data_IF_530816486434
#
_entry.id   IF_530816486434
#
_cell.length_a   1.000
_cell.length_b   1.000
_cell.length_c   1.000
_cell.angle_alpha   90.00
_cell.angle_beta   90.00
_cell.angle_gamma   90.00
#
_symmetry.space_group_name_H-M   'P 1'
#
loop_
_entity.id
_entity.type
_entity.pdbx_description
1 polymer ?
#
# COMPACT_ATOMS: atom_id res chain seq x y z
N UNK A 1 7.32 -12.55 2.50
CA UNK A 1 6.20 -13.83 2.67
C UNK A 1 4.95 -12.83 2.41
N UNK A 2 4.49 -11.80 3.08
CA UNK A 2 2.73 -11.33 3.03
C UNK A 2 2.94 -10.56 1.77
N UNK A 3 3.58 -9.60 1.30
CA UNK A 3 3.94 -8.32 0.16
C UNK A 3 3.80 -9.61 -1.14
N UNK A 4 4.64 -10.84 -1.58
CA UNK A 4 4.77 -11.52 -2.06
C UNK A 4 3.08 -12.28 -2.30
N UNK A 5 2.55 -12.70 -1.34
CA UNK A 5 0.83 -13.10 -1.37
C UNK A 5 -0.10 -12.08 -1.73
N UNK A 6 0.14 -10.67 -1.49
CA UNK A 6 -0.40 -9.70 -1.88
C UNK A 6 -0.41 -9.35 -3.62
N UNK A 7 1.04 -9.71 -4.00
CA UNK A 7 1.15 -9.62 -5.56
C UNK A 7 0.32 -11.10 -6.47
N UNK A 8 0.63 -12.29 -5.23
CA UNK A 8 0.30 -13.75 -6.08
C UNK A 8 -1.60 -13.39 -5.90
N UNK A 9 -1.88 -12.97 -5.11
CA UNK A 9 -3.07 -12.57 -5.35
C UNK A 9 -4.36 -11.75 -6.42
N UNK A 10 -3.32 -10.68 -6.09
CA UNK A 10 -3.61 -9.27 -7.81
C UNK A 10 -3.01 -10.60 -8.75
N UNK A 11 -2.29 -10.94 -8.77
CA UNK A 11 -1.97 -11.51 -10.33
C UNK A 11 -2.82 -12.76 -10.70
N UNK A 12 -3.35 -13.59 -9.31
CA UNK A 12 -4.34 -14.98 -9.89
C UNK A 12 -5.31 -14.15 -10.44
N UNK A 13 -6.08 -12.87 -9.81
CA UNK A 13 -7.24 -12.18 -9.81
C UNK A 13 -7.18 -11.69 -11.57
N UNK A 14 -6.09 -11.21 -12.09
CA UNK A 14 -6.11 -10.53 -13.18
C UNK A 14 -6.13 -11.99 -14.27
N UNK A 15 -5.22 -13.14 -13.75
CA UNK A 15 -5.55 -14.08 -14.98
C UNK A 15 -6.50 -14.71 -14.78
N UNK A 16 -7.68 -14.80 -13.86
CA UNK A 16 -8.57 -14.92 -13.66
C UNK A 16 -9.76 -14.21 -14.84
N UNK A 17 -9.56 -13.07 -14.47
CA UNK A 17 -10.38 -12.34 -15.29
C UNK A 17 -10.30 -12.08 -16.95
N UNK A 18 -8.96 -12.30 -17.05
CA UNK A 18 -8.00 -12.48 -18.26
C UNK A 18 -8.59 -13.90 -19.22
N UNK A 19 -9.24 -14.88 -18.55
CA UNK A 19 -9.36 -16.04 -18.70
C UNK A 19 -11.06 -15.71 -19.45
N UNK A 20 -10.88 -16.81 -20.42
CA UNK A 20 -13.05 -16.41 -21.29
C UNK A 20 -13.75 -17.18 -20.54
N UNK A 21 -13.44 -18.01 -19.17
CA UNK A 21 -14.35 -18.64 -18.70
C UNK A 21 -15.43 -17.74 -17.85
N UNK A 22 -16.66 -17.78 -18.31
CA UNK A 22 -17.41 -16.67 -17.78
C UNK A 22 -18.16 -17.59 -16.73
N UNK A 23 -18.03 -18.95 -16.81
CA UNK A 23 -18.92 -19.75 -15.83
C UNK A 23 -18.39 -19.33 -14.00
N UNK A 24 -17.24 -18.66 -13.88
CA UNK A 24 -16.84 -17.89 -12.65
C UNK A 24 -17.22 -16.63 -12.33
N UNK A 25 -17.30 -16.09 -13.33
CA UNK A 25 -17.72 -14.72 -12.88
C UNK A 25 -19.32 -14.59 -12.91
N UNK A 26 -19.92 -15.56 -13.01
CA UNK A 26 -21.71 -15.51 -13.06
C UNK A 26 -22.25 -16.34 -11.61
N UNK A 27 -20.81 -16.46 -10.98
CA UNK A 27 -21.22 -16.68 -9.51
C UNK A 27 -21.33 -15.42 -8.08
N UNK A 28 -22.55 -15.40 -8.04
CA UNK A 28 -22.80 -13.73 -7.26
C UNK A 28 -21.88 -13.50 -6.07
N UNK A 29 -21.08 -14.30 -5.79
CA UNK A 29 -20.28 -13.97 -4.70
C UNK A 29 -18.53 -13.94 -5.22
N UNK A 30 -18.33 -14.12 -6.67
CA UNK A 30 -16.88 -13.93 -7.34
C UNK A 30 -16.68 -12.54 -7.59
N UNK A 31 -17.22 -11.60 -7.49
CA UNK A 31 -16.96 -10.48 -7.65
C UNK A 31 -16.77 -9.40 -6.05
N UNK A 32 -17.86 -9.86 -5.55
CA UNK A 32 -17.39 -8.79 -4.30
C UNK A 32 -16.13 -9.70 -3.40
N UNK A 33 -16.12 -10.84 -3.68
CA UNK A 33 -14.60 -11.70 -2.77
C UNK A 33 -13.58 -11.10 -3.29
N UNK A 34 -13.16 -10.95 -4.70
CA UNK A 34 -12.32 -10.82 -5.32
C UNK A 34 -11.63 -8.96 -5.22
N UNK A 35 -12.82 -8.16 -5.14
CA UNK A 35 -12.88 -6.45 -4.98
C UNK A 35 -12.02 -6.76 -3.39
N UNK A 36 -13.44 -7.35 -2.68
CA UNK A 36 -12.84 -7.23 -1.05
C UNK A 36 -11.04 -8.28 -1.09
N UNK A 37 -10.78 -9.09 -1.84
CA UNK A 37 -9.43 -9.17 -1.64
C UNK A 37 -8.08 -8.17 -1.99
N UNK A 38 -8.85 -7.55 -3.09
CA UNK A 38 -7.71 -6.70 -3.45
C UNK A 38 -7.51 -5.42 -2.23
N UNK A 39 -9.15 -4.42 -1.50
CA UNK A 39 -8.88 -3.78 -1.12
C UNK A 39 -8.74 -4.19 0.65
N UNK A 40 -8.24 -5.88 1.05
CA UNK A 40 -7.87 -6.19 1.96
C UNK A 40 -6.33 -6.21 1.68
N UNK A 41 -5.95 -6.79 0.24
CA UNK A 41 -4.32 -6.42 0.49
C UNK A 41 -3.46 -5.15 -0.03
N UNK A 42 -4.35 -4.76 -0.44
CA UNK A 42 -4.28 -2.93 -0.93
C UNK A 42 -3.77 -2.39 1.08
N UNK A 43 -4.68 -2.62 2.16
CA UNK A 43 -4.65 -2.23 3.49
C UNK A 43 -3.32 -2.89 3.97
N UNK A 44 -3.22 -4.40 3.88
CA UNK A 44 -2.47 -4.81 4.77
C UNK A 44 -1.37 -4.05 4.40
N UNK A 45 -0.58 -3.88 2.81
CA UNK A 45 0.60 -3.45 2.59
C UNK A 45 0.93 -2.02 3.20
N UNK A 46 -0.36 -0.96 3.17
CA UNK A 46 0.12 0.02 3.40
C UNK A 46 0.10 0.05 5.34
N UNK A 47 -0.65 -1.32 5.81
CA UNK A 47 -0.31 -1.24 7.17
C UNK A 47 0.93 -1.91 7.55
N UNK A 48 1.56 -2.60 6.54
CA UNK A 48 2.97 -3.08 6.72
C UNK A 48 4.00 -2.01 6.64
N UNK A 49 3.70 -1.04 6.09
CA UNK A 49 4.80 0.54 5.64
C UNK A 49 4.39 1.21 6.98
N UNK A 50 2.87 1.31 7.71
CA UNK A 50 3.31 1.73 9.12
C UNK A 50 3.85 1.22 10.13
N UNK A 51 3.97 0.37 10.09
CA UNK A 51 5.05 -0.81 11.18
C UNK A 51 6.98 -0.42 10.79
N UNK A 52 6.75 -0.71 9.27
CA UNK A 52 8.41 0.05 8.62
C UNK A 52 8.52 1.28 9.06
N UNK A 53 7.79 2.36 9.38
CA UNK A 53 7.74 3.60 9.34
C UNK A 53 8.06 3.73 11.05
N UNK A 54 7.13 3.47 11.94
CA UNK A 54 7.33 3.41 13.16
C UNK A 54 8.89 2.98 13.76
N UNK A 55 8.83 1.73 13.05
CA UNK A 55 10.34 1.22 13.50
C UNK A 55 12.09 2.04 12.73
N UNK A 56 11.71 2.55 11.87
CA UNK A 56 12.54 2.81 11.40
C UNK A 56 12.54 4.63 12.36
N UNK A 57 11.62 5.30 12.59
CA UNK A 57 11.75 6.28 13.61
C UNK A 57 11.92 6.30 14.12
N UNK A 58 11.43 5.12 15.20
CA UNK A 58 11.99 4.90 16.36
C UNK A 58 13.43 4.37 16.68
N UNK A 59 13.56 3.66 15.60
CA UNK A 59 14.97 2.74 15.97
C UNK A 59 16.41 3.62 15.49
N UNK A 60 16.04 4.69 14.68
CA UNK A 60 17.21 5.32 14.06
C UNK A 60 18.23 5.37 15.03
N UNK A 61 19.68 5.27 13.91
CA UNK A 61 20.86 5.63 14.87
C UNK A 61 21.92 6.53 14.15
N UNK A 62 22.08 7.77 15.17
CA UNK A 62 23.00 9.33 14.19
C UNK A 62 24.56 8.40 13.44
N UNK A 63 24.77 9.97 13.27
CA UNK A 63 26.14 9.69 12.99
C UNK A 63 27.38 9.04 13.81
N UNK A 64 27.08 8.95 15.34
CA UNK A 64 27.69 8.59 16.46
C UNK A 64 27.11 7.17 17.21
N UNK A 65 26.34 6.51 16.42
CA UNK A 65 25.65 5.33 16.56
C UNK A 65 24.64 5.72 18.31
N UNK A 66 23.76 7.00 18.52
CA UNK A 66 23.66 7.10 19.78
C UNK A 66 21.88 6.99 18.93
N UNK A 67 21.42 6.43 20.20
CA UNK A 67 19.56 6.67 19.37
C UNK A 67 19.07 7.88 19.02
N UNK A 68 18.54 7.80 17.76
CA UNK A 68 18.00 9.15 17.32
C UNK A 68 16.62 8.82 16.90
N UNK A 69 15.54 9.17 17.55
CA UNK A 69 14.07 9.36 17.43
C UNK A 69 14.10 10.54 15.68
N UNK A 70 13.97 9.98 14.86
CA UNK A 70 13.38 10.66 13.92
C UNK A 70 13.81 10.10 12.24
N UNK A 71 13.67 11.61 11.38
CA UNK A 71 13.48 10.80 10.11
C UNK A 71 12.26 11.41 9.30
N UNK A 72 11.32 11.49 9.92
CA UNK A 72 10.10 12.01 9.39
C UNK A 72 9.94 13.06 10.42
N UNK A 73 9.20 14.36 9.83
CA UNK A 73 8.62 15.13 10.28
C UNK A 73 7.45 15.75 10.38
N UNK A 74 6.29 15.42 11.44
CA UNK A 74 5.51 15.43 12.10
C UNK A 74 4.75 17.01 12.35
N UNK A 75 3.81 17.42 11.06
CA UNK A 75 3.42 19.06 11.97
C UNK A 75 3.14 19.10 13.56
N UNK A 76 3.80 20.08 14.56
CA UNK A 76 3.63 19.91 15.43
C UNK A 76 3.16 19.00 16.29
N UNK A 77 3.86 17.84 16.18
CA UNK A 77 3.96 16.38 16.64
C UNK A 77 5.39 16.51 17.18
N UNK A 78 6.04 15.72 18.28
CA UNK A 78 7.53 15.63 18.45
C UNK A 78 7.45 13.75 19.10
N UNK A 79 6.25 13.51 19.67
CA UNK A 79 6.05 11.98 19.85
C UNK A 79 5.36 11.12 18.84
N UNK A 80 4.68 10.91 17.45
CA UNK A 80 4.13 10.59 16.80
C UNK A 80 3.71 9.52 17.23
N UNK A 81 2.32 8.84 17.16
CA UNK A 81 1.60 7.87 17.14
C UNK A 81 1.57 7.10 16.28
N UNK A 82 1.29 6.03 16.25
CA UNK A 82 0.74 4.92 15.78
C UNK A 82 0.00 5.30 13.94
N UNK A 83 -0.51 5.80 14.56
CA UNK A 83 -1.93 6.84 13.79
C UNK A 83 -1.55 7.99 13.22
N UNK A 84 -0.48 8.69 13.03
CA UNK A 84 0.69 9.85 12.42
C UNK A 84 1.36 8.96 11.77
N UNK A 85 1.93 7.57 11.45
CA UNK A 85 2.68 6.89 10.44
C UNK A 85 1.45 6.24 9.85
N UNK A 86 0.26 6.15 10.19
CA UNK A 86 -0.99 5.26 9.11
C UNK A 86 -1.17 6.69 8.30
N UNK A 87 -1.24 8.08 9.04
CA UNK A 87 -1.72 8.75 8.01
C UNK A 87 -0.76 8.96 6.77
N UNK A 88 0.63 9.02 7.10
CA UNK A 88 1.67 8.88 6.36
C UNK A 88 1.75 7.67 5.33
N UNK A 89 1.36 6.60 5.49
CA UNK A 89 1.41 5.45 4.90
C UNK A 89 0.25 5.40 4.06
N UNK A 90 -0.81 5.86 4.62
CA UNK A 90 -2.10 5.70 4.08
C UNK A 90 -2.42 6.76 2.68
N UNK A 91 -1.55 8.11 3.26
CA UNK A 91 -1.78 9.16 2.07
C UNK A 91 -0.67 9.06 1.18
N UNK A 92 0.31 7.98 1.18
CA UNK A 92 1.03 7.58 0.41
C UNK A 92 0.55 6.81 -0.83
N UNK A 93 -0.51 5.71 -0.31
CA UNK A 93 -0.92 4.58 -0.72
C UNK A 93 -1.93 5.37 -1.60
N UNK A 94 -2.64 6.56 -1.04
CA UNK A 94 -3.93 6.86 -1.78
C UNK A 94 -3.80 7.87 -2.67
N UNK A 95 -2.74 8.85 -3.02
CA UNK A 95 -2.90 9.92 -3.69
C UNK A 95 -1.38 10.78 -3.38
N UNK A 96 -0.40 9.87 -4.11
CA UNK A 96 1.19 10.34 -4.84
C UNK A 96 1.37 11.19 -3.94
N UNK A 97 1.22 11.07 -2.59
CA UNK A 97 1.92 11.79 -0.84
C UNK A 97 1.38 13.60 -1.33
N UNK A 98 0.81 13.62 -0.93
CA UNK A 98 -0.15 15.20 -0.66
C UNK A 98 0.21 14.78 1.31
N UNK A 99 1.31 14.88 1.92
CA UNK A 99 1.43 14.34 3.22
C UNK A 99 1.85 15.72 2.92
N UNK A 100 1.43 16.30 4.80
CA UNK A 100 2.29 17.79 5.69
C UNK A 100 3.42 17.14 6.21
N UNK A 101 3.57 15.90 6.22
CA UNK A 101 4.68 15.23 6.53
C UNK A 101 6.08 15.31 5.60
N UNK A 102 7.58 15.53 6.42
CA UNK A 102 8.50 15.61 5.71
C UNK A 102 9.22 14.43 5.63
N UNK A 103 9.99 14.23 4.75
CA UNK A 103 11.03 13.35 4.70
C UNK A 103 12.53 13.17 5.39
N UNK A 104 12.78 13.45 6.09
CA UNK A 104 14.29 14.18 6.77
C UNK A 104 15.65 13.05 6.30
N UNK A 105 15.18 12.17 6.33
CA UNK A 105 15.93 10.89 6.67
C UNK A 105 16.36 10.13 5.04
N UNK A 106 17.77 10.03 4.75
CA UNK A 106 17.88 9.09 3.78
C UNK A 106 17.55 7.39 3.72
N UNK A 107 17.37 7.26 4.89
CA UNK A 107 17.20 5.73 4.36
C UNK A 107 15.35 5.36 4.64
N UNK A 108 14.62 6.05 5.47
CA UNK A 108 13.53 6.84 4.98
C UNK A 108 13.07 7.24 3.60
N UNK A 109 13.90 7.69 2.90
CA UNK A 109 13.54 8.41 2.06
C UNK A 109 13.84 6.97 0.73
N UNK A 110 14.50 5.94 1.13
CA UNK A 110 14.37 4.96 -0.23
C UNK A 110 13.31 3.91 0.47
N UNK A 111 12.90 3.66 1.56
CA UNK A 111 11.84 3.13 1.97
C UNK A 111 10.72 3.66 1.23
N UNK A 112 9.99 4.93 1.40
CA UNK A 112 9.03 5.74 0.92
C UNK A 112 9.42 5.94 -0.67
N UNK A 113 10.56 5.51 -1.36
CA UNK A 113 10.68 5.06 -2.82
C UNK A 113 9.80 3.87 -3.29
N UNK A 114 10.20 2.87 -2.75
CA UNK A 114 9.76 2.00 -2.32
C UNK A 114 8.44 1.59 -2.53
N UNK A 115 8.04 2.17 -1.39
CA UNK A 115 6.08 2.14 -0.98
C UNK A 115 5.47 2.83 -2.15
N UNK A 116 6.42 4.12 -2.18
CA UNK A 116 5.46 5.00 -3.55
C UNK A 116 5.98 4.04 -4.99
N UNK A 117 6.02 3.60 -5.16
CA UNK A 117 6.18 2.49 -6.38
C UNK A 117 5.40 1.19 -6.08
N UNK A 118 5.04 1.25 -5.41
CA UNK A 118 4.29 -0.06 -5.04
C UNK A 118 2.52 0.03 -5.00
N UNK A 119 2.54 1.58 -4.52
CA UNK A 119 1.50 2.37 -4.57
C UNK A 119 1.31 2.74 -6.10
N UNK A 120 1.77 3.04 -6.52
CA UNK A 120 1.61 3.12 -7.94
C UNK A 120 1.30 2.17 -8.59
N UNK A 121 2.24 0.73 -8.25
CA UNK A 121 1.48 -0.54 -9.31
C UNK A 121 -0.15 -1.22 -8.65
N UNK A 122 -0.22 -0.73 -7.42
CA UNK A 122 -1.57 -1.14 -6.96
C UNK A 122 -2.56 -0.07 -7.63
N UNK A 123 -2.31 1.14 -7.50
CA UNK A 123 -3.46 1.87 -8.00
C UNK A 123 -4.21 1.52 -9.47
N UNK A 124 -2.54 1.64 -10.16
CA UNK A 124 -2.75 1.38 -11.45
C UNK A 124 -3.63 -0.43 -12.22
N UNK A 125 -3.13 -1.20 -11.49
CA UNK A 125 -4.01 -2.44 -11.15
C UNK A 125 -5.68 -2.73 -10.94
N UNK A 126 -5.93 -1.68 -9.66
CA UNK A 126 -7.22 -1.52 -9.29
C UNK A 126 -7.95 -0.69 -10.59
N UNK A 127 -7.69 0.31 -11.05
CA UNK A 127 -7.95 1.07 -12.34
C UNK A 127 -7.81 -0.27 -13.49
N UNK A 128 -7.36 -1.08 -13.74
CA UNK A 128 -7.45 -1.23 -14.84
C UNK A 128 -8.00 -2.86 -14.38
N UNK A 129 -7.82 -3.63 -13.23
CA UNK A 129 -9.39 -4.68 -12.83
C UNK A 129 -10.90 -3.66 -12.68
N UNK A 130 -10.89 -3.11 -11.99
CA UNK A 130 -12.03 -1.97 -12.77
C UNK A 130 -12.54 -1.73 -13.80
N UNK A 131 -12.24 -1.32 -15.09
CA UNK A 131 -12.85 -0.95 -15.93
C UNK A 131 -12.75 -2.68 -16.65
N UNK A 132 -11.89 -3.68 -16.27
CA UNK A 132 -11.99 -5.33 -16.78
C UNK A 132 -13.58 -5.28 -16.33
N UNK A 133 -13.34 -5.24 -15.22
CA UNK A 133 -15.06 -5.77 -14.48
C UNK A 133 -15.92 -5.02 -15.01
N UNK A 134 -16.30 -4.06 -15.11
CA UNK A 134 -17.20 -3.19 -15.72
C UNK A 134 -17.68 -3.54 -17.23
N UNK A 135 -16.51 -3.62 -17.90
CA UNK A 135 -16.26 -3.92 -19.50
C UNK A 135 -17.02 -5.34 -19.48
N UNK A 136 -16.39 -6.11 -18.34
CA UNK A 136 -17.21 -7.60 -18.54
C UNK A 136 -19.13 -7.66 -18.29
N UNK A 137 -19.19 -7.15 -17.59
CA UNK A 137 -20.88 -6.74 -16.88
C UNK A 137 -21.70 -6.18 -17.72
N UNK A 138 -20.84 -5.10 -18.94
CA UNK A 138 -21.95 -4.37 -19.53
C UNK A 138 -22.01 -5.58 -21.06
N UNK A 139 -21.68 -6.79 -21.15
CA UNK A 139 -21.86 -7.72 -22.02
C UNK A 139 -22.94 -8.77 -21.75
#
# INVERSE_FOLDING_TARGET
>A
MVIISSFTNIFIVLLLMMSKDQALIEIPYFVPLNVAGILLSWTMVHTIYVFHYAHEYYNGTDAENKRFMGGLDFPSEKNPDYIDFAYFSFVMGSTFQVSDVSITSRKIRRIALVHGVLSFLFNTFIVALTINIIAGLMK
#
